data_IF_305862538948
#
_entry.id   IF_305862538948
#
_cell.length_a   1.000
_cell.length_b   1.000
_cell.length_c   1.000
_cell.angle_alpha   90.00
_cell.angle_beta   90.00
_cell.angle_gamma   90.00
#
_symmetry.space_group_name_H-M   'P 1'
#
loop_
_entity.id
_entity.type
_entity.pdbx_description
1 polymer ?
#
# COMPACT_ATOMS: atom_id res chain seq x y z
N UNK A 1 -8.81 -4.87 1.11
CA UNK A 1 -9.33 -4.05 2.68
C UNK A 1 -9.11 -2.43 1.80
N UNK A 2 -9.85 -1.89 2.59
CA UNK A 2 -9.56 -0.21 2.10
C UNK A 2 -8.73 0.51 3.04
N UNK A 3 -7.50 0.90 3.08
CA UNK A 3 -6.57 1.40 3.63
C UNK A 3 -6.98 2.89 3.77
N UNK A 4 -7.21 3.24 5.30
CA UNK A 4 -7.82 4.58 6.04
C UNK A 4 -7.22 5.36 6.89
N UNK A 5 -6.22 4.68 7.29
CA UNK A 5 -4.82 4.76 8.52
C UNK A 5 -3.29 4.52 8.12
N UNK A 6 -2.61 5.32 7.96
CA UNK A 6 -1.20 5.26 7.93
C UNK A 6 -0.57 3.85 8.96
N UNK A 7 0.36 3.52 8.09
CA UNK A 7 1.17 2.02 8.84
C UNK A 7 1.87 0.97 8.11
N UNK A 8 1.89 0.00 8.65
CA UNK A 8 2.56 -1.15 8.18
C UNK A 8 1.30 -1.76 7.51
N UNK A 9 1.52 -2.29 6.32
CA UNK A 9 0.80 -3.30 5.57
C UNK A 9 1.56 -4.88 4.48
N UNK A 10 0.98 -5.59 5.27
CA UNK A 10 1.42 -6.93 4.64
C UNK A 10 0.08 -7.40 3.76
N UNK A 11 1.08 -7.42 2.30
CA UNK A 11 0.70 -7.97 0.98
C UNK A 11 -0.01 -9.35 1.19
N UNK A 12 -1.23 -9.58 0.94
CA UNK A 12 -2.14 -10.70 1.04
C UNK A 12 -1.92 -11.47 -0.65
N UNK A 13 -1.29 -10.52 -1.43
CA UNK A 13 -0.98 -11.49 -3.35
C UNK A 13 0.25 -10.90 -3.70
N UNK A 14 0.25 -11.20 -4.42
CA UNK A 14 1.46 -10.27 -5.35
C UNK A 14 0.84 -9.26 -6.19
N UNK A 15 1.34 -8.08 -6.40
CA UNK A 15 0.77 -6.38 -6.03
C UNK A 15 1.76 -5.68 -7.19
N UNK A 16 1.03 -5.01 -7.78
CA UNK A 16 1.71 -3.95 -8.45
C UNK A 16 2.08 -2.49 -8.67
N UNK A 17 2.55 -1.75 -7.66
CA UNK A 17 2.25 -0.27 -8.09
C UNK A 17 3.05 0.40 -9.29
N UNK A 18 2.10 1.47 -10.23
CA UNK A 18 2.32 2.10 -11.46
C UNK A 18 2.21 3.09 -11.39
N UNK A 19 3.56 4.01 -11.34
CA UNK A 19 3.79 5.67 -11.42
C UNK A 19 3.88 5.46 -13.84
N UNK A 20 4.19 7.06 -13.50
CA UNK A 20 4.10 7.57 -15.13
C UNK A 20 4.92 7.08 -15.73
N UNK A 21 6.39 6.36 -15.16
CA UNK A 21 7.32 5.99 -16.34
C UNK A 21 7.70 4.38 -15.82
N UNK A 22 7.34 4.03 -14.89
CA UNK A 22 7.87 2.41 -14.02
C UNK A 22 6.32 2.04 -13.50
N UNK A 23 7.17 0.78 -13.28
CA UNK A 23 6.35 -0.55 -12.50
C UNK A 23 7.25 -1.11 -11.47
N UNK A 24 6.39 -0.90 -10.65
CA UNK A 24 7.36 -1.40 -9.37
C UNK A 24 6.24 -3.13 -8.69
N UNK A 25 6.81 -3.86 -8.91
CA UNK A 25 6.20 -5.26 -8.31
C UNK A 25 6.97 -5.94 -7.11
N UNK A 26 5.84 -6.38 -6.45
CA UNK A 26 5.72 -6.78 -5.00
C UNK A 26 5.28 -8.09 -5.01
N UNK A 27 6.04 -8.98 -4.16
CA UNK A 27 5.41 -10.21 -3.81
C UNK A 27 4.64 -10.07 -2.15
N UNK A 28 3.96 -11.45 -2.39
CA UNK A 28 2.87 -11.73 -1.39
C UNK A 28 3.76 -11.93 -0.50
N UNK A 29 3.12 -10.96 1.03
CA UNK A 29 3.78 -11.44 1.89
C UNK A 29 5.10 -10.05 1.94
N UNK A 30 5.45 -8.94 1.16
CA UNK A 30 6.04 -8.24 0.97
C UNK A 30 5.23 -7.29 1.54
N UNK A 31 6.08 -6.26 3.15
CA UNK A 31 5.21 -4.85 3.93
C UNK A 31 5.87 -3.92 3.49
N UNK A 32 4.56 -3.25 2.77
CA UNK A 32 4.30 -2.00 2.29
C UNK A 32 4.52 -0.86 3.44
N UNK A 33 4.81 0.11 3.40
CA UNK A 33 4.66 1.42 4.10
C UNK A 33 3.68 2.20 3.74
N UNK A 34 2.37 2.66 4.47
CA UNK A 34 1.26 4.12 3.93
C UNK A 34 1.69 4.65 5.01
N UNK A 35 2.42 6.16 4.84
CA UNK A 35 2.61 7.26 5.51
C UNK A 35 1.46 8.73 5.35
N UNK A 36 0.76 8.27 4.27
CA UNK A 36 -0.25 9.29 4.06
C UNK A 36 -1.76 8.48 3.50
N UNK A 37 -3.00 8.87 3.38
CA UNK A 37 -3.85 8.85 3.59
C UNK A 37 -5.16 9.95 2.67
N UNK A 38 -5.34 9.91 1.77
CA UNK A 38 -6.07 11.01 1.06
C UNK A 38 -7.70 10.03 0.86
N UNK A 39 -8.89 10.48 1.87
CA UNK A 39 -9.55 10.20 1.73
C UNK A 39 -10.75 10.47 0.76
N UNK A 40 -10.36 11.89 0.23
CA UNK A 40 -10.70 12.70 -0.70
C UNK A 40 -11.18 11.89 -1.98
N UNK A 41 -9.71 11.84 -2.54
CA UNK A 41 -9.90 11.22 -3.27
C UNK A 41 -9.66 9.63 -3.40
N UNK A 42 -9.81 8.89 -2.19
CA UNK A 42 -9.16 7.61 -2.38
C UNK A 42 -7.97 6.78 -2.20
N UNK A 43 -7.08 7.42 -2.17
CA UNK A 43 -5.60 7.15 -2.28
C UNK A 43 -4.57 7.44 -1.40
N UNK A 44 -3.82 6.39 -0.99
CA UNK A 44 -3.10 6.08 -0.40
C UNK A 44 -1.41 6.38 -1.18
N UNK A 45 0.02 6.42 -0.57
CA UNK A 45 1.24 6.67 -0.98
C UNK A 45 2.07 6.44 0.65
N UNK A 46 3.49 5.82 -0.39
CA UNK A 46 3.90 5.44 0.85
C UNK A 46 5.63 5.42 0.35
N UNK A 47 6.49 5.11 0.94
CA UNK A 47 7.78 4.99 0.27
C UNK A 47 8.49 4.41 -0.68
N UNK A 48 7.36 3.24 -0.76
CA UNK A 48 7.70 2.12 -1.80
C UNK A 48 7.13 1.99 -2.83
N UNK A 49 5.81 2.85 -3.10
CA UNK A 49 4.73 3.35 -3.59
C UNK A 49 5.39 4.56 -4.86
N UNK A 50 5.13 4.07 -5.94
CA UNK A 50 5.78 5.22 -7.07
C UNK A 50 5.04 6.11 -7.54
N UNK A 51 3.47 5.89 -6.99
CA UNK A 51 2.71 7.37 -6.78
C UNK A 51 1.36 6.72 -6.06
N UNK A 52 0.81 8.20 -5.84
CA UNK A 52 -0.84 7.86 -5.22
C UNK A 52 -1.28 6.69 -5.79
N UNK A 53 -1.73 5.47 -5.58
CA UNK A 53 -2.76 4.31 -5.23
C UNK A 53 -3.66 4.49 -4.96
N UNK A 54 -4.37 3.84 -5.52
CA UNK A 54 -5.83 3.28 -4.90
C UNK A 54 -5.72 2.74 -3.13
N UNK A 55 -6.88 3.61 -2.42
CA UNK A 55 -6.87 2.32 -0.96
C UNK A 55 -7.25 1.59 -0.74
N UNK A 56 -7.92 0.68 -1.81
CA UNK A 56 -8.26 -0.33 -2.09
C UNK A 56 -6.93 -1.91 -2.32
N UNK A 57 -6.42 -2.07 -1.54
CA UNK A 57 -5.47 -3.10 -1.64
C UNK A 57 -5.59 -4.06 -0.83
N UNK A 58 -4.86 -4.84 -1.72
CA UNK A 58 -4.65 -6.21 -1.00
C UNK A 58 -3.86 -6.64 -0.34
N UNK A 59 -3.81 -6.02 0.73
CA UNK A 59 -2.77 -6.33 2.15
C UNK A 59 -3.86 -6.17 3.57
N UNK A 60 -3.22 -6.35 4.81
CA UNK A 60 -3.77 -6.71 5.81
C UNK A 60 -2.72 -6.04 7.03
N UNK A 61 -3.55 -5.36 7.95
CA UNK A 61 -2.32 -4.51 8.72
C UNK A 61 -1.18 -5.52 9.59
N UNK A 62 -0.49 -4.92 9.65
CA UNK A 62 0.88 -5.36 10.92
C UNK A 62 0.87 -4.64 11.91
N UNK A 63 0.09 -5.76 12.69
CA UNK A 63 -0.57 -5.50 14.26
C UNK A 63 0.91 -6.03 14.84
N UNK A 64 1.86 -5.36 15.81
CA UNK A 64 2.89 -5.67 16.35
C UNK A 64 2.45 -6.71 17.48
N UNK A 65 2.32 -7.86 17.58
CA UNK A 65 2.32 -8.98 18.57
C UNK A 65 3.37 -8.56 19.15
N UNK A 66 3.40 -8.03 19.97
CA UNK A 66 4.66 -8.20 21.11
C UNK A 66 4.96 -9.83 21.64
#
# INVERSE_FOLDING_TARGET
>A
MIVTETGKYRLTQDWSSRGSISIAHFGKGHIIIIDQVDPKNRKVIGPALLDWVSWKLPVEPVTNSD
#
